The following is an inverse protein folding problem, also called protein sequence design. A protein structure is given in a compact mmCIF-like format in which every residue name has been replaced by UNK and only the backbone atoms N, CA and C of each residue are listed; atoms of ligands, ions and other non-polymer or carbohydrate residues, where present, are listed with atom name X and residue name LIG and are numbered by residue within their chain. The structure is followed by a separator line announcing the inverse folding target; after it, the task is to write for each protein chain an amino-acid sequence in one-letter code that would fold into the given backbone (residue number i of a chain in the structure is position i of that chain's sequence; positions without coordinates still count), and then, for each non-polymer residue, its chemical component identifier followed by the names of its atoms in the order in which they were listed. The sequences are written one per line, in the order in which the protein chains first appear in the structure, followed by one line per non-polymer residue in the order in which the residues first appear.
data_IF_211002016036
#
_entry.id   IF_211002016036
#
_cell.length_a   1.000
_cell.length_b   1.000
_cell.length_c   1.000
_cell.angle_alpha   90.00
_cell.angle_beta   90.00
_cell.angle_gamma   90.00
#
_symmetry.space_group_name_H-M   'P 1'
#
loop_
_entity.id
_entity.type
_entity.pdbx_description
1 polymer ?
#
# COMPACT_ATOMS: atom_id res chain seq x y z
N UNK A 1 -6.75 11.34 -43.11
CA UNK A 1 -7.01 10.31 -42.77
C UNK A 1 -5.74 9.15 -42.48
N UNK A 2 -5.05 8.88 -41.72
CA UNK A 2 -4.51 7.51 -41.42
C UNK A 2 -4.53 7.16 -39.86
N UNK A 3 -5.56 7.13 -39.14
CA UNK A 3 -5.65 6.30 -37.82
C UNK A 3 -4.36 5.43 -37.23
N UNK A 4 -3.43 6.24 -36.54
CA UNK A 4 -2.75 5.50 -35.70
C UNK A 4 -3.43 4.47 -34.80
N UNK A 5 -3.35 3.11 -34.89
CA UNK A 5 -4.08 1.89 -34.47
C UNK A 5 -2.92 1.71 -33.59
N UNK A 6 -3.55 2.28 -31.95
CA UNK A 6 -2.82 1.93 -30.64
C UNK A 6 -2.57 0.75 -30.36
N UNK A 7 -1.11 0.35 -30.81
CA UNK A 7 -1.04 -1.14 -30.11
C UNK A 7 -1.85 -1.89 -28.63
N UNK A 8 -2.67 -2.32 -28.69
CA UNK A 8 -3.55 -2.86 -27.22
C UNK A 8 -2.43 -3.56 -26.64
N UNK A 9 -1.24 -3.56 -25.97
CA UNK A 9 -0.51 -4.40 -25.71
C UNK A 9 -1.63 -4.76 -24.66
N UNK A 10 -2.10 -6.22 -24.21
CA UNK A 10 -2.43 -6.77 -23.30
C UNK A 10 -1.68 -7.68 -22.01
N UNK A 11 -2.20 -6.51 -21.44
CA UNK A 11 -0.71 -7.39 -19.97
C UNK A 11 -2.32 -7.57 -19.17
N UNK A 12 -2.43 -8.99 -18.82
CA UNK A 12 -3.12 -9.71 -18.05
C UNK A 12 -2.23 -10.14 -16.81
N UNK A 13 -2.56 -8.94 -15.81
CA UNK A 13 -1.51 -9.72 -14.93
C UNK A 13 -2.43 -9.40 -13.23
N UNK A 14 -3.57 -10.39 -12.75
CA UNK A 14 -3.26 -11.46 -11.60
C UNK A 14 -2.68 -10.23 -10.19
N UNK A 15 -3.84 -10.26 -9.35
CA UNK A 15 -3.50 -9.97 -8.33
C UNK A 15 -2.72 -11.06 -7.14
N UNK A 16 -1.49 -10.79 -7.42
CA UNK A 16 -0.59 -11.49 -6.88
C UNK A 16 0.63 -11.94 -7.63
N UNK A 17 2.06 -11.00 -7.34
CA UNK A 17 3.35 -11.66 -7.70
C UNK A 17 3.96 -10.18 -6.79
N UNK A 18 5.37 -10.35 -6.06
CA UNK A 18 6.34 -9.39 -6.11
C UNK A 18 7.07 -8.97 -7.46
N UNK A 19 6.84 -7.67 -7.27
CA UNK A 19 7.39 -6.86 -7.99
C UNK A 19 6.84 -6.81 -9.28
N UNK A 20 5.32 -6.37 -9.61
CA UNK A 20 5.11 -5.88 -10.88
C UNK A 20 4.80 -4.22 -11.19
N UNK A 21 5.53 -3.79 -12.05
CA UNK A 21 5.05 -2.53 -11.94
C UNK A 21 3.53 -1.94 -12.14
N UNK A 22 3.53 -1.16 -11.13
CA UNK A 22 2.52 0.09 -10.96
C UNK A 22 2.05 0.31 -12.51
N UNK A 23 1.55 -0.35 -13.20
CA UNK A 23 0.56 0.28 -14.74
C UNK A 23 -0.96 0.18 -14.08
N UNK A 24 -1.46 1.30 -14.11
CA UNK A 24 -2.89 1.31 -14.15
C UNK A 24 -3.37 1.74 -12.85
N UNK A 25 -2.85 1.68 -11.64
CA UNK A 25 -3.47 2.05 -10.40
C UNK A 25 -3.46 3.67 -10.15
N UNK A 26 -5.18 3.91 -10.51
CA UNK A 26 -5.16 5.46 -9.84
C UNK A 26 -5.37 5.61 -8.30
N UNK A 27 -5.35 6.59 -8.14
CA UNK A 27 -5.48 7.21 -6.22
C UNK A 27 -6.83 7.54 -6.30
N UNK A 28 -6.96 7.49 -4.79
CA UNK A 28 -8.29 7.99 -4.73
C UNK A 28 -7.93 8.19 -3.06
N UNK A 29 -8.89 9.57 -2.51
CA UNK A 29 -8.97 10.02 -1.58
C UNK A 29 -9.45 8.79 -0.02
N UNK A 30 -8.85 7.74 0.71
CA UNK A 30 -9.53 7.12 1.93
C UNK A 30 -10.15 7.70 2.13
N UNK A 31 -10.03 9.33 2.48
CA UNK A 31 -11.24 9.73 3.48
C UNK A 31 -12.93 9.71 3.12
N UNK A 32 -13.04 10.17 1.98
CA UNK A 32 -14.27 10.03 0.93
C UNK A 32 -14.83 8.90 1.02
N UNK A 33 -14.40 7.58 1.07
CA UNK A 33 -14.41 6.11 0.86
C UNK A 33 -15.54 5.36 1.77
N UNK A 34 -16.23 4.69 1.38
CA UNK A 34 -17.06 4.56 2.28
C UNK A 34 -16.59 2.83 2.45
N UNK A 35 -16.06 2.48 1.82
CA UNK A 35 -15.79 1.09 2.23
C UNK A 35 -14.43 0.87 3.02
N UNK A 36 -13.34 2.02 3.20
CA UNK A 36 -12.76 2.31 4.52
C UNK A 36 -13.21 2.90 5.47
N UNK A 37 -14.40 3.70 5.88
CA UNK A 37 -14.74 4.81 6.92
C UNK A 37 -14.12 5.08 7.87
N UNK A 38 -13.85 3.54 8.20
CA UNK A 38 -13.42 3.01 9.90
C UNK A 38 -11.98 3.45 9.89
N UNK A 39 -11.05 3.46 8.59
CA UNK A 39 -9.72 3.13 8.33
C UNK A 39 -9.11 4.23 10.08
N UNK A 40 -9.03 5.37 10.11
CA UNK A 40 -8.72 6.10 10.41
C UNK A 40 -8.26 5.07 12.60
N UNK A 41 -9.92 4.76 12.62
CA UNK A 41 -9.99 4.04 13.73
C UNK A 41 -9.22 2.36 13.91
N UNK A 42 -8.99 1.82 12.61
CA UNK A 42 -8.80 0.67 13.01
C UNK A 42 -7.02 0.88 12.54
N UNK A 43 -6.78 2.46 12.00
CA UNK A 43 -5.09 2.33 11.99
C UNK A 43 -5.00 2.55 13.49
N UNK A 44 -5.56 3.35 14.15
CA UNK A 44 -5.35 3.96 15.48
C UNK A 44 -5.26 3.05 16.89
N UNK A 45 -6.29 1.95 16.83
CA UNK A 45 -6.16 0.59 17.51
C UNK A 45 -4.83 -0.18 17.76
N UNK A 46 -4.78 -0.54 15.89
CA UNK A 46 -3.37 -1.28 15.80
C UNK A 46 -2.08 -0.68 16.23
N UNK A 47 -1.80 0.41 16.01
CA UNK A 47 -1.01 1.79 16.30
C UNK A 47 -0.78 1.51 18.06
N UNK A 48 -1.71 1.52 18.51
CA UNK A 48 -1.82 1.88 20.24
C UNK A 48 -1.35 0.23 20.40
N UNK A 49 -1.89 -0.50 19.95
CA UNK A 49 -1.75 -2.56 20.55
C UNK A 49 0.04 -2.48 20.55
N UNK A 50 0.40 -2.14 19.15
CA UNK A 50 1.80 -2.43 19.20
C UNK A 50 3.18 -1.50 19.27
N UNK A 51 2.40 -0.49 19.58
CA UNK A 51 3.60 0.53 19.44
C UNK A 51 3.73 0.77 20.98
N UNK A 52 5.66 1.28 21.28
CA UNK A 52 5.52 1.35 22.59
C UNK A 52 5.84 2.94 22.74
N UNK A 53 6.00 3.50 21.76
CA UNK A 53 6.28 5.23 21.44
C UNK A 53 5.33 5.95 21.81
N UNK A 54 5.63 6.76 22.34
CA UNK A 54 4.11 8.18 22.98
C UNK A 54 3.92 8.54 21.64
N UNK A 55 4.32 8.89 20.27
CA UNK A 55 3.90 9.50 19.43
C UNK A 55 4.60 8.64 17.98
N UNK A 56 3.39 8.73 17.14
CA UNK A 56 3.51 7.41 15.85
C UNK A 56 3.26 8.17 14.85
N UNK A 57 3.41 8.22 13.53
CA UNK A 57 3.40 9.25 12.69
C UNK A 57 3.16 7.94 11.51
N UNK A 58 2.00 8.31 10.82
CA UNK A 58 1.49 7.21 10.15
C UNK A 58 0.95 7.79 8.70
N UNK A 59 1.40 7.72 7.57
CA UNK A 59 0.95 7.37 6.30
C UNK A 59 -0.39 6.41 6.05
N UNK A 60 -1.32 6.73 5.08
CA UNK A 60 -2.44 6.17 4.53
C UNK A 60 -2.86 6.94 3.20
N UNK A 61 -2.70 5.31 2.38
CA UNK A 61 -3.30 5.85 0.79
C UNK A 61 -3.61 4.72 -0.23
N UNK A 62 -4.60 5.39 -0.83
CA UNK A 62 -5.58 4.49 -1.42
C UNK A 62 -4.85 4.62 -3.07
N UNK A 63 -5.40 2.88 -3.55
CA UNK A 63 -5.72 2.89 -4.42
C UNK A 63 -6.40 1.83 -5.51
N UNK A 64 -6.89 2.50 -6.76
CA UNK A 64 -7.87 1.66 -7.77
C UNK A 64 -6.72 0.67 -8.63
N UNK A 65 -7.13 -0.56 -8.65
CA UNK A 65 -6.14 -1.32 -9.52
C UNK A 65 -7.34 -0.63 -11.10
N UNK A 66 -6.58 -1.31 -12.52
CA UNK A 66 -7.21 -1.24 -13.66
C UNK A 66 -8.60 -2.72 -13.78
N UNK A 67 -9.05 -3.43 -12.84
CA UNK A 67 -10.20 -4.16 -12.46
C UNK A 67 -11.08 -3.37 -11.21
N UNK A 68 -10.67 -2.20 -11.12
CA UNK A 68 -11.70 -1.47 -9.97
C UNK A 68 -11.59 -1.93 -8.63
N UNK A 69 -10.72 -2.59 -8.41
CA UNK A 69 -10.56 -3.27 -7.21
C UNK A 69 -9.89 -1.89 -6.15
N UNK A 70 -9.94 -2.02 -5.04
CA UNK A 70 -9.74 -0.81 -4.19
C UNK A 70 -8.98 -1.62 -2.98
N UNK A 71 -7.73 -1.22 -2.40
CA UNK A 71 -7.13 -1.11 -1.81
C UNK A 71 -6.07 -0.06 -1.07
N UNK A 72 -5.81 -0.44 0.57
CA UNK A 72 -5.14 1.57 1.21
C UNK A 72 -3.73 0.64 1.50
N UNK A 73 -2.76 1.60 1.94
CA UNK A 73 -1.52 0.77 2.30
C UNK A 73 -1.08 2.30 3.74
N UNK A 74 -1.11 2.05 4.90
CA UNK A 74 -0.70 1.98 5.52
C UNK A 74 0.90 1.84 6.04
N UNK A 75 1.50 3.00 5.92
CA UNK A 75 3.06 3.08 5.83
C UNK A 75 3.30 3.72 7.62
N UNK A 76 3.79 2.61 8.52
CA UNK A 76 4.75 3.17 9.88
C UNK A 76 5.68 2.98 9.78
N UNK A 77 6.63 4.35 9.19
CA UNK A 77 8.04 4.22 8.98
C UNK A 77 8.64 4.22 10.40
N UNK A 78 8.19 4.41 11.58
CA UNK A 78 8.85 4.12 13.04
C UNK A 78 8.79 2.51 13.84
N UNK A 79 7.51 2.13 13.03
CA UNK A 79 7.98 0.66 13.35
C UNK A 79 8.42 -0.31 12.17
N UNK A 80 8.70 0.23 11.32
CA UNK A 80 9.71 -0.22 9.72
C UNK A 80 8.10 -1.00 9.39
N UNK A 81 6.83 -0.65 9.10
CA UNK A 81 6.05 -1.54 8.72
C UNK A 81 5.52 -0.99 7.35
N UNK A 82 5.03 -1.04 6.42
CA UNK A 82 3.77 -1.38 5.58
C UNK A 82 2.65 -2.29 5.04
N UNK A 83 1.63 -2.19 5.35
CA UNK A 83 0.62 -3.24 5.90
C UNK A 83 -0.39 -2.53 4.66
N UNK A 84 -0.72 -3.75 4.22
CA UNK A 84 -2.11 -3.57 3.69
C UNK A 84 -3.66 -3.28 4.20
N UNK A 85 -4.12 -2.32 3.86
CA UNK A 85 -5.46 -2.16 4.65
C UNK A 85 -6.42 -2.77 3.39
N UNK A 86 -7.50 -3.71 3.62
CA UNK A 86 -8.83 -4.51 2.06
C UNK A 86 -9.96 -3.25 2.43
N UNK A 87 -10.29 -3.10 1.77
CA UNK A 87 -11.92 -2.86 1.89
C UNK A 87 -12.74 -3.80 3.01
N UNK A 88 -13.46 -2.98 4.02
CA UNK A 88 -14.35 -4.04 4.59
C UNK A 88 -13.67 -4.26 5.94
N UNK A 89 -12.32 -4.52 6.05
CA UNK A 89 -11.52 -5.15 6.83
C UNK A 89 -11.82 -4.24 7.98
N UNK A 90 -11.79 -4.57 9.39
CA UNK A 90 -11.72 -4.05 10.69
C UNK A 90 -10.63 -3.97 11.99
N UNK A 91 -9.92 -4.72 11.51
CA UNK A 91 -8.14 -5.06 12.00
C UNK A 91 -7.39 -5.22 11.23
N UNK A 92 -6.09 -4.80 11.07
CA UNK A 92 -5.15 -4.72 10.60
C UNK A 92 -4.13 -5.79 11.09
N UNK A 93 -4.34 -6.48 11.99
CA UNK A 93 -3.64 -7.88 12.52
C UNK A 93 -4.26 -8.81 11.40
N UNK A 94 -5.01 -8.88 11.07
CA UNK A 94 -5.52 -10.18 10.10
C UNK A 94 -5.28 -9.89 8.16
N UNK A 95 -4.42 -8.19 7.96
CA UNK A 95 -4.08 -8.15 7.28
C UNK A 95 -3.08 -9.21 6.24
N UNK A 96 -3.56 -9.68 5.37
CA UNK A 96 -2.91 -10.25 4.47
C UNK A 96 -1.32 -10.11 3.82
N UNK A 97 -0.99 -9.18 4.24
CA UNK A 97 0.42 -8.74 3.91
C UNK A 97 0.84 -7.45 4.46
N UNK A 98 1.49 -7.87 5.40
CA UNK A 98 2.41 -6.61 6.73
C UNK A 98 3.99 -6.83 5.79
N UNK A 99 4.33 -5.62 5.76
CA UNK A 99 6.32 -5.78 5.35
C UNK A 99 6.84 -5.38 6.26
N UNK A 100 8.00 -6.19 6.62
CA UNK A 100 8.67 -5.56 7.42
C UNK A 100 9.95 -4.87 6.48
N UNK A 101 9.95 -3.59 6.55
CA UNK A 101 11.26 -3.14 5.95
C UNK A 101 12.15 -3.79 6.13
N UNK A 102 12.50 -4.17 6.82
CA UNK A 102 13.98 -4.44 7.22
C UNK A 102 14.59 -6.21 6.41
N UNK A 103 13.05 -7.24 6.56
CA UNK A 103 13.47 -7.75 5.99
C UNK A 103 13.09 -8.76 4.45
N UNK A 104 11.89 -7.87 3.99
CA UNK A 104 10.97 -8.44 3.04
C UNK A 104 11.26 -7.08 1.75
N UNK A 105 12.18 -6.20 2.17
CA UNK A 105 12.75 -5.10 1.15
C UNK A 105 13.76 -5.68 0.75
N UNK A 106 14.18 -6.15 -0.90
CA UNK A 106 14.93 -5.96 -1.44
C UNK A 106 15.98 -5.33 -2.41
N UNK A 107 17.04 -4.89 -2.99
CA UNK A 107 17.56 -4.30 -3.51
C UNK A 107 16.62 -3.83 -4.87
N UNK A 108 16.07 -4.92 -5.76
CA UNK A 108 15.97 -4.91 -7.06
C UNK A 108 14.79 -6.27 -7.57
N UNK A 109 14.39 -6.04 -8.59
CA UNK A 109 13.80 -7.57 -8.92
C UNK A 109 14.29 -8.63 -9.66
N UNK A 110 15.52 -8.22 -9.84
CA UNK A 110 15.92 -9.60 -9.65
C UNK A 110 16.33 -10.59 -8.63
N UNK A 111 16.22 -9.52 -7.10
CA UNK A 111 16.70 -10.10 -5.94
C UNK A 111 15.43 -10.88 -5.36
N UNK A 112 14.22 -10.22 -5.95
CA UNK A 112 12.81 -10.90 -5.40
C UNK A 112 12.86 -12.66 -6.10
N UNK A 113 13.43 -13.14 -6.69
CA UNK A 113 13.64 -14.48 -6.45
C UNK A 113 11.96 -14.82 -6.95
N UNK A 114 11.00 -14.69 -7.84
CA UNK A 114 10.19 -14.92 -7.83
C UNK A 114 9.29 -15.03 -6.52
N UNK A 115 9.55 -14.16 -5.53
CA UNK A 115 9.14 -14.09 -4.02
C UNK A 115 7.45 -13.18 -4.53
N UNK A 116 6.70 -13.84 -4.09
CA UNK A 116 5.27 -12.94 -3.69
C UNK A 116 5.39 -12.20 -2.24
N UNK A 117 6.04 -12.22 -1.84
CA UNK A 117 5.93 -11.81 -0.14
C UNK A 117 7.34 -10.44 -0.43
N UNK A 118 7.71 -10.67 -0.70
CA UNK A 118 9.20 -9.43 -0.68
C UNK A 118 8.56 -8.11 -2.00
N UNK A 119 9.37 -7.03 -1.63
CA UNK A 119 8.75 -6.01 -2.55
C UNK A 119 10.32 -4.89 -2.26
N UNK A 120 10.44 -4.67 -3.57
CA UNK A 120 11.63 -3.86 -3.79
C UNK A 120 12.39 -2.82 -3.20
N UNK A 121 13.38 -2.20 -2.85
CA UNK A 121 13.67 -0.59 -2.82
C UNK A 121 12.60 0.37 -3.41
N UNK A 122 12.46 0.35 -4.73
CA UNK A 122 12.04 0.95 -5.28
C UNK A 122 10.46 1.57 -5.41
N UNK A 123 9.78 0.13 -5.12
CA UNK A 123 8.80 -0.22 -4.47
C UNK A 123 8.43 1.13 -3.30
N UNK A 124 9.21 0.82 -2.22
CA UNK A 124 8.95 0.97 -1.19
C UNK A 124 8.97 2.74 -1.35
N UNK A 125 9.85 3.14 -1.65
CA UNK A 125 10.15 4.55 -2.18
C UNK A 125 9.37 5.20 -2.67
N UNK A 126 8.73 4.80 -3.63
CA UNK A 126 7.72 5.26 -4.85
C UNK A 126 6.29 5.68 -3.62
N UNK A 127 5.92 4.55 -3.23
CA UNK A 127 4.87 4.21 -2.07
C UNK A 127 4.95 5.25 -1.27
N UNK A 128 6.09 5.84 -0.53
CA UNK A 128 6.25 6.69 0.38
C UNK A 128 6.28 7.88 -0.22
N UNK A 129 6.75 8.40 -1.62
CA UNK A 129 7.05 9.81 -2.28
C UNK A 129 5.05 9.94 -2.79
N UNK A 130 4.60 9.12 -2.75
CA UNK A 130 2.99 8.98 -3.20
C UNK A 130 2.06 8.87 -1.64
N UNK A 131 2.84 8.77 -1.08
CA UNK A 131 2.16 9.13 0.14
C UNK A 131 2.26 10.28 0.89
N UNK A 132 3.71 10.78 0.75
CA UNK A 132 4.06 12.36 1.16
C UNK A 132 3.52 13.14 0.51
N UNK A 133 3.07 12.71 -0.98
CA UNK A 133 2.56 14.06 -1.88
C UNK A 133 1.15 13.97 -1.62
N UNK A 134 0.18 12.81 -1.38
CA UNK A 134 -1.45 13.55 -1.63
C UNK A 134 -1.89 11.80 -0.32
N UNK A 135 -1.49 11.36 0.27
CA UNK A 135 -1.94 10.39 1.23
C UNK A 135 -2.69 11.06 2.40
N UNK A 136 -3.40 10.01 3.16
CA UNK A 136 -3.83 11.27 4.21
C UNK A 136 -2.72 10.59 5.39
N UNK A 137 -2.49 11.49 6.45
CA UNK A 137 -1.36 11.51 7.58
C UNK A 137 -1.98 11.35 8.83
N UNK A 138 -1.48 11.01 9.61
CA UNK A 138 -2.13 10.75 10.70
C UNK A 138 -0.82 10.84 12.20
N UNK A 139 -1.28 11.98 13.15
CA UNK A 139 -0.52 11.65 14.20
C UNK A 139 -1.23 10.50 15.48
N UNK A 140 -0.77 9.64 16.16
CA UNK A 140 -1.13 8.88 16.91
C UNK A 140 -0.27 9.01 18.08
N UNK A 141 -1.28 9.58 19.14
CA UNK A 141 -0.86 9.49 20.56
C UNK A 141 -1.22 8.36 21.67
N UNK A 142 -0.44 7.78 22.46
CA UNK A 142 -0.43 7.20 23.41
C UNK A 142 -0.58 7.51 24.66
#
# INVERSE_FOLDING_TARGET
MRRLKTLSCIASILYGLGGVARAESTFFEIGGDAQFASYRDIVRRYVLEKSKAKRSEICVIGFVAGDNSRAAWVIWRAARQVILLEPGSDDLTFSRRVIDLRKDVVADEQALKGSTYRVTRKWVADLTGDCEARGQRMTIQR
#
